data_IF_709047981230
#
_entry.id   IF_709047981230
#
_cell.length_a   1.000
_cell.length_b   1.000
_cell.length_c   1.000
_cell.angle_alpha   90.00
_cell.angle_beta   90.00
_cell.angle_gamma   90.00
#
_symmetry.space_group_name_H-M   'P 1'
#
loop_
_entity.id
_entity.type
_entity.pdbx_description
1 polymer ?
#
# COMPACT_ATOMS: atom_id res chain seq x y z
N UNK A 1 31.88 -43.61 -8.43
CA UNK A 1 31.35 -43.00 -6.86
C UNK A 1 31.65 -41.68 -7.19
N UNK A 2 31.81 -40.92 -7.82
CA UNK A 2 32.30 -39.41 -8.34
C UNK A 2 31.11 -39.57 -9.25
N UNK A 3 31.18 -40.21 -10.18
CA UNK A 3 30.76 -40.06 -11.77
C UNK A 3 29.09 -40.28 -11.61
N UNK A 4 28.91 -41.56 -10.57
CA UNK A 4 27.44 -41.81 -9.95
C UNK A 4 26.30 -40.48 -9.26
N UNK A 5 27.65 -39.64 -8.65
CA UNK A 5 27.22 -38.66 -7.99
C UNK A 5 26.89 -36.81 -8.79
N UNK A 6 27.70 -37.30 -9.68
CA UNK A 6 27.59 -36.05 -10.90
C UNK A 6 26.55 -36.45 -11.69
N UNK A 7 26.27 -37.78 -11.88
CA UNK A 7 24.80 -38.17 -12.84
C UNK A 7 23.67 -37.89 -11.79
N UNK A 8 23.65 -38.33 -10.88
CA UNK A 8 22.56 -37.98 -9.71
C UNK A 8 23.08 -36.82 -9.34
N UNK A 9 23.53 -35.63 -9.79
CA UNK A 9 22.70 -34.51 -9.58
C UNK A 9 22.56 -33.72 -10.85
N UNK A 10 22.93 -34.39 -12.00
CA UNK A 10 22.31 -34.02 -13.28
C UNK A 10 21.10 -34.26 -13.35
N UNK A 11 20.38 -35.44 -12.46
CA UNK A 11 19.07 -36.13 -12.47
C UNK A 11 18.31 -35.27 -11.30
N UNK A 12 18.68 -34.53 -10.40
CA UNK A 12 18.06 -33.56 -9.20
C UNK A 12 18.54 -32.31 -10.09
N UNK A 13 17.91 -31.46 -10.97
CA UNK A 13 17.72 -30.41 -10.97
C UNK A 13 16.41 -29.82 -10.01
N UNK A 14 17.44 -30.07 -8.97
CA UNK A 14 16.10 -28.99 -7.80
C UNK A 14 15.15 -28.23 -8.68
N UNK A 15 13.84 -28.01 -8.24
CA UNK A 15 13.34 -26.86 -9.02
C UNK A 15 13.47 -26.05 -8.90
N UNK A 16 14.76 -25.23 -9.77
CA UNK A 16 15.11 -24.08 -9.58
C UNK A 16 13.96 -22.94 -10.10
N UNK A 17 13.05 -23.18 -11.13
CA UNK A 17 11.95 -22.32 -11.05
C UNK A 17 10.62 -22.19 -9.81
N UNK A 18 10.87 -23.30 -8.80
CA UNK A 18 9.83 -22.91 -7.58
C UNK A 18 10.81 -21.99 -6.96
N UNK A 19 11.91 -21.97 -6.90
CA UNK A 19 12.85 -20.99 -5.90
C UNK A 19 12.88 -19.74 -5.99
N UNK A 20 12.69 -19.44 -7.83
CA UNK A 20 11.97 -18.30 -8.20
C UNK A 20 10.77 -17.99 -8.25
N UNK A 21 9.61 -18.81 -8.29
CA UNK A 21 8.59 -19.00 -8.63
C UNK A 21 7.81 -18.50 -6.50
N UNK A 22 8.81 -19.09 -5.56
CA UNK A 22 8.38 -18.58 -4.49
C UNK A 22 8.51 -17.03 -3.68
N UNK A 23 9.86 -16.63 -4.51
CA UNK A 23 10.05 -15.17 -4.03
C UNK A 23 8.86 -14.21 -5.10
N UNK A 24 8.88 -14.51 -6.30
CA UNK A 24 7.71 -13.94 -6.73
C UNK A 24 6.58 -13.51 -5.92
N UNK A 25 6.07 -14.97 -5.73
CA UNK A 25 4.45 -14.74 -4.98
C UNK A 25 4.53 -14.23 -3.55
N UNK A 26 6.02 -14.57 -3.17
CA UNK A 26 6.10 -13.87 -1.89
C UNK A 26 6.09 -12.34 -1.52
N UNK A 27 6.38 -11.54 -2.71
CA UNK A 27 6.41 -10.27 -3.16
C UNK A 27 5.18 -10.22 -3.29
N UNK A 28 4.45 -11.12 -3.65
CA UNK A 28 2.57 -10.21 -4.47
C UNK A 28 1.77 -10.11 -3.26
N UNK A 29 2.27 -11.35 -2.30
CA UNK A 29 1.86 -11.54 -1.06
C UNK A 29 1.81 -10.74 -0.39
N UNK A 30 3.39 -9.94 0.00
CA UNK A 30 3.82 -8.81 1.00
C UNK A 30 3.26 -7.79 0.65
N UNK A 31 2.98 -7.05 -0.69
CA UNK A 31 2.45 -6.21 -1.38
C UNK A 31 1.11 -6.28 -1.15
N UNK A 32 0.66 -7.24 -1.31
CA UNK A 32 -1.21 -7.08 -1.13
C UNK A 32 -1.56 -7.07 0.32
N UNK A 33 -0.76 -8.36 0.87
CA UNK A 33 -0.85 -7.94 2.05
C UNK A 33 -0.40 -6.33 3.22
N UNK A 34 0.66 -5.97 2.67
CA UNK A 34 0.78 -4.86 2.79
C UNK A 34 -0.34 -3.01 2.60
N UNK A 35 -1.16 -3.77 1.30
CA UNK A 35 -2.50 -2.76 0.52
C UNK A 35 -3.49 -3.17 1.63
N UNK A 36 -3.22 -4.66 2.41
CA UNK A 36 -4.68 -4.97 3.46
C UNK A 36 -4.64 -4.17 4.90
N UNK A 37 -3.44 -3.83 5.31
CA UNK A 37 -3.07 -3.31 6.35
C UNK A 37 -3.30 -1.98 6.41
N UNK A 38 -3.27 -1.15 5.66
CA UNK A 38 -3.60 -0.12 5.54
C UNK A 38 -5.01 0.28 5.82
N UNK A 39 -6.24 -0.45 5.51
CA UNK A 39 -7.55 -0.75 6.89
C UNK A 39 -7.30 -1.11 7.62
N UNK A 40 -6.48 -1.79 8.57
CA UNK A 40 -6.73 -2.49 9.61
C UNK A 40 -5.59 -2.32 10.89
N UNK A 41 -4.82 -1.04 10.97
CA UNK A 41 -4.33 -0.41 11.77
C UNK A 41 -4.26 0.78 12.46
N UNK A 42 -5.20 1.60 11.97
CA UNK A 42 -5.05 2.80 12.46
C UNK A 42 -5.52 3.06 13.90
N UNK A 43 -5.56 1.98 14.64
CA UNK A 43 -6.58 2.28 15.94
C UNK A 43 -5.98 1.76 17.15
N UNK A 44 -4.37 1.62 17.05
CA UNK A 44 -3.83 1.43 18.55
C UNK A 44 -2.48 1.95 18.54
N UNK A 45 -1.53 1.88 18.30
CA UNK A 45 -0.21 2.99 18.52
C UNK A 45 -1.14 4.97 18.51
N UNK A 46 -1.89 5.10 17.64
CA UNK A 46 -2.62 6.36 17.50
C UNK A 46 -3.29 6.64 18.75
N UNK A 47 -4.06 6.01 19.43
CA UNK A 47 -5.04 5.94 20.49
C UNK A 47 -4.49 5.91 21.58
N UNK A 48 -2.77 5.89 22.01
CA UNK A 48 -2.02 6.49 22.95
C UNK A 48 -1.64 7.85 22.71
N UNK A 49 -0.96 8.29 22.29
CA UNK A 49 -1.10 9.70 21.55
C UNK A 49 -2.45 10.37 21.34
N UNK A 50 -3.23 9.94 20.82
CA UNK A 50 -5.06 10.70 20.49
C UNK A 50 -5.28 11.12 22.20
N UNK A 51 -5.35 10.35 23.14
CA UNK A 51 -5.73 11.21 24.79
C UNK A 51 -4.78 12.31 25.36
N UNK A 52 -3.82 12.44 24.80
CA UNK A 52 -3.27 13.57 24.91
C UNK A 52 -3.23 15.38 24.00
N UNK A 53 -4.11 14.79 23.38
CA UNK A 53 -4.05 16.10 22.42
C UNK A 53 -5.64 16.37 21.94
N UNK A 54 -5.48 18.06 21.70
CA UNK A 54 -6.70 18.14 21.58
C UNK A 54 -7.24 17.94 19.74
N UNK A 55 -8.56 18.08 20.11
CA UNK A 55 -9.35 17.26 19.19
C UNK A 55 -9.35 17.76 18.00
N UNK A 56 -8.96 19.01 17.34
CA UNK A 56 -8.05 19.94 16.44
C UNK A 56 -7.15 19.18 15.66
N UNK A 57 -6.26 19.58 16.91
CA UNK A 57 -4.34 19.00 16.85
C UNK A 57 -4.67 17.59 15.61
N UNK A 58 -5.47 16.80 16.34
CA UNK A 58 -5.44 15.50 15.76
C UNK A 58 -6.00 15.29 14.60
N UNK A 59 -6.98 16.10 14.21
CA UNK A 59 -7.72 16.31 12.68
C UNK A 59 -6.64 17.02 11.66
N UNK A 60 -5.89 17.86 12.69
CA UNK A 60 -4.58 18.16 11.31
C UNK A 60 -3.94 16.89 10.95
N UNK A 61 -3.21 16.36 12.31
CA UNK A 61 -2.65 15.39 11.91
C UNK A 61 -2.64 14.07 11.21
N UNK A 62 -4.14 13.97 11.38
CA UNK A 62 -4.76 12.63 10.25
C UNK A 62 -4.55 12.91 8.78
N UNK A 63 -4.93 14.16 8.45
CA UNK A 63 -4.98 14.84 7.25
C UNK A 63 -3.90 14.73 6.57
N UNK A 64 -2.97 15.84 7.43
CA UNK A 64 -1.52 15.58 7.04
C UNK A 64 -0.63 13.88 6.55
N UNK A 65 -0.94 13.21 7.48
CA UNK A 65 -0.68 11.63 7.30
C UNK A 65 -1.80 10.92 5.97
N UNK A 66 -2.87 11.56 5.96
CA UNK A 66 -3.55 10.73 4.70
C UNK A 66 -2.83 11.98 3.55
N UNK A 67 -2.92 12.62 3.82
CA UNK A 67 -2.24 13.58 2.35
C UNK A 67 -0.77 13.50 1.57
N UNK A 68 -0.27 12.84 2.93
CA UNK A 68 1.17 12.48 2.73
C UNK A 68 1.36 10.69 1.87
N UNK A 69 0.05 9.84 2.35
CA UNK A 69 0.42 8.54 1.80
C UNK A 69 -0.45 8.85 0.44
N UNK A 70 -1.69 9.72 0.17
CA UNK A 70 -1.93 10.23 -0.69
C UNK A 70 -0.91 10.29 -2.27
N UNK A 71 -0.10 11.27 -1.59
CA UNK A 71 0.78 12.07 -2.69
C UNK A 71 1.98 11.07 -2.86
N UNK A 72 2.17 9.96 -2.09
CA UNK A 72 2.84 8.87 -2.13
C UNK A 72 2.68 7.56 -3.13
N UNK A 73 1.03 7.24 -2.74
CA UNK A 73 0.42 6.73 -3.65
C UNK A 73 0.17 7.39 -5.42
N UNK A 74 0.51 8.69 -5.21
CA UNK A 74 0.21 9.45 -6.92
C UNK A 74 1.54 9.05 -7.85
N UNK A 75 2.51 9.60 -6.58
CA UNK A 75 3.79 9.02 -7.38
C UNK A 75 4.16 7.54 -7.93
N UNK A 76 3.87 6.69 -6.72
CA UNK A 76 3.79 5.42 -7.89
C UNK A 76 2.92 5.33 -8.87
N UNK A 77 2.21 5.57 -8.78
CA UNK A 77 1.04 5.65 -9.99
C UNK A 77 1.65 6.41 -11.35
N UNK A 78 2.07 7.84 -11.21
CA UNK A 78 3.10 8.59 -12.25
C UNK A 78 4.72 7.46 -12.68
N UNK A 79 5.06 6.89 -11.68
CA UNK A 79 6.35 6.68 -12.41
C UNK A 79 6.29 4.87 -12.99
N UNK A 80 4.86 4.28 -12.49
CA UNK A 80 3.99 3.38 -13.35
C UNK A 80 3.91 3.61 -14.33
N UNK A 81 2.85 4.60 -14.59
CA UNK A 81 2.83 5.16 -15.99
C UNK A 81 3.81 5.26 -16.70
N UNK A 82 4.69 5.83 -16.35
CA UNK A 82 6.52 6.00 -17.06
C UNK A 82 7.06 5.23 -17.25
N UNK A 83 7.13 3.91 -16.52
CA UNK A 83 8.14 2.71 -16.54
C UNK A 83 7.49 2.13 -17.55
N UNK A 84 5.89 1.75 -17.35
CA UNK A 84 4.86 0.69 -18.85
C UNK A 84 5.24 1.60 -19.90
N UNK A 85 5.07 2.74 -19.85
CA UNK A 85 4.67 3.68 -21.13
C UNK A 85 3.43 2.88 -22.01
N UNK A 86 2.20 2.54 -21.64
CA UNK A 86 1.44 1.85 -22.28
C UNK A 86 1.04 3.18 -23.33
N UNK A 87 1.19 4.32 -23.53
CA UNK A 87 0.78 4.87 -24.54
C UNK A 87 1.63 4.71 -26.07
N UNK A 88 3.08 4.97 -25.85
CA UNK A 88 3.96 4.05 -26.69
C UNK A 88 3.84 3.10 -26.88
N UNK A 89 3.09 2.07 -26.40
CA UNK A 89 3.28 0.63 -26.60
C UNK A 89 1.64 0.33 -27.32
N UNK A 90 0.53 1.32 -26.67
CA UNK A 90 -0.39 1.52 -28.03
C UNK A 90 -0.06 1.67 -29.40
N UNK A 91 0.52 2.74 -29.36
CA UNK A 91 0.72 3.27 -30.73
C UNK A 91 1.50 2.77 -32.00
N UNK A 92 2.54 1.92 -30.97
CA UNK A 92 3.21 0.74 -31.99
C UNK A 92 2.63 -0.68 -32.26
N UNK A 93 1.07 -0.53 -31.82
CA UNK A 93 0.30 -1.96 -32.08
C UNK A 93 0.33 -2.84 -31.43
N UNK A 94 1.12 -2.58 -30.09
CA UNK A 94 1.49 -3.68 -29.30
C UNK A 94 2.85 -4.75 -29.52
N UNK A 95 3.35 -3.98 -31.16
CA UNK A 95 4.88 -4.80 -31.22
C UNK A 95 5.75 -4.31 -29.81
N UNK A 96 6.30 -5.12 -29.22
CA UNK A 96 7.39 -5.21 -28.17
C UNK A 96 8.62 -4.94 -28.80
N UNK A 97 9.08 -5.40 -29.91
CA UNK A 97 10.11 -5.54 -30.52
C UNK A 97 10.41 -3.86 -30.71
N UNK A 98 9.72 -3.46 -31.67
CA UNK A 98 9.42 -2.30 -32.00
C UNK A 98 9.19 -1.20 -30.67
N UNK A 99 8.96 -1.24 -29.75
CA UNK A 99 8.44 -0.77 -28.40
C UNK A 99 10.04 -0.69 -27.57
N UNK A 100 10.48 -1.58 -28.24
CA UNK A 100 12.15 -1.62 -26.92
C UNK A 100 13.22 -0.84 -28.09
N UNK A 101 13.01 -1.19 -29.32
CA UNK A 101 13.69 -0.43 -30.39
C UNK A 101 13.76 1.37 -30.13
N UNK A 102 12.40 1.65 -29.94
CA UNK A 102 12.34 3.10 -29.67
C UNK A 102 12.67 3.97 -28.08
N UNK A 103 12.39 2.70 -27.20
CA UNK A 103 12.29 3.94 -26.04
C UNK A 103 13.38 3.03 -25.32
N UNK A 104 14.12 2.26 -25.86
CA UNK A 104 15.10 1.47 -24.93
C UNK A 104 14.67 1.11 -23.70
N UNK A 105 13.20 0.63 -23.20
CA UNK A 105 12.21 -0.11 -22.24
C UNK A 105 12.19 -1.77 -22.93
N UNK A 106 12.68 -2.78 -22.03
CA UNK A 106 13.05 -4.02 -22.31
C UNK A 106 11.69 -5.04 -21.40
N UNK A 107 10.62 -4.10 -20.33
CA UNK A 107 9.56 -4.52 -19.76
C UNK A 107 9.11 -5.63 -20.16
N UNK A 108 8.58 -5.62 -21.55
CA UNK A 108 7.32 -6.64 -22.49
C UNK A 108 7.96 -7.38 -23.17
N UNK A 109 9.71 -7.71 -22.73
CA UNK A 109 10.13 -8.59 -23.47
C UNK A 109 11.07 -9.43 -22.48
N UNK A 110 11.60 -9.05 -21.49
CA UNK A 110 12.46 -9.69 -20.56
C UNK A 110 11.68 -11.18 -20.30
N UNK A 111 12.45 -11.94 -19.73
CA UNK A 111 11.98 -13.36 -19.40
C UNK A 111 12.54 -13.65 -18.25
N UNK A 112 11.67 -14.03 -17.54
CA UNK A 112 12.42 -14.67 -15.85
C UNK A 112 13.13 -15.65 -15.83
N UNK A 113 14.48 -15.75 -15.33
CA UNK A 113 15.90 -16.75 -15.36
C UNK A 113 15.80 -18.32 -15.29
N UNK A 114 14.72 -18.75 -14.66
CA UNK A 114 14.28 -20.18 -14.71
C UNK A 114 12.73 -20.49 -15.22
N UNK A 115 12.03 -19.60 -14.91
CA UNK A 115 10.61 -19.91 -15.59
C UNK A 115 10.21 -19.48 -16.73
N UNK A 116 11.16 -18.84 -17.33
CA UNK A 116 10.95 -17.88 -19.03
C UNK A 116 9.21 -17.77 -19.29
N UNK A 117 8.84 -17.16 -18.18
CA UNK A 117 7.86 -16.33 -18.37
C UNK A 117 8.22 -15.07 -18.52
N UNK A 118 7.38 -14.09 -19.37
CA UNK A 118 7.81 -12.73 -19.03
C UNK A 118 7.56 -12.03 -17.77
N UNK A 119 8.32 -11.21 -17.24
CA UNK A 119 8.95 -10.69 -16.24
C UNK A 119 7.25 -9.47 -16.18
N UNK A 120 6.94 -8.89 -16.93
CA UNK A 120 5.69 -7.93 -17.21
C UNK A 120 4.44 -8.63 -16.34
N UNK A 121 4.25 -9.44 -16.19
CA UNK A 121 3.12 -10.26 -15.21
C UNK A 121 3.43 -10.02 -14.02
N UNK A 122 4.81 -10.14 -13.02
CA UNK A 122 5.01 -10.26 -12.28
C UNK A 122 4.96 -8.65 -11.60
N UNK A 123 5.53 -7.90 -12.51
CA UNK A 123 5.36 -6.05 -12.43
C UNK A 123 4.74 -5.52 -12.22
N UNK A 124 3.27 -6.59 -12.80
CA UNK A 124 1.47 -5.88 -12.14
C UNK A 124 0.99 -5.29 -10.96
N UNK A 125 1.96 -6.32 -10.04
CA UNK A 125 1.44 -6.25 -8.69
C UNK A 125 2.03 -4.99 -8.17
N UNK A 126 3.06 -3.83 -8.90
CA UNK A 126 3.34 -2.52 -8.23
C UNK A 126 2.06 -1.15 -8.97
N UNK A 127 1.85 -1.22 -10.11
CA UNK A 127 0.26 -0.63 -10.14
C UNK A 127 -0.90 -0.83 -9.66
N UNK A 128 -0.76 -2.07 -9.75
CA UNK A 128 -2.13 -2.99 -8.17
C UNK A 128 -2.11 -2.06 -7.50
N UNK A 129 -0.84 -1.88 -6.70
CA UNK A 129 -0.44 -1.63 -5.19
C UNK A 129 -0.20 0.09 -5.12
N UNK A 130 -0.62 0.47 -6.12
CA UNK A 130 -0.44 2.24 -6.40
C UNK A 130 -1.47 2.51 -6.50
N UNK A 131 -2.67 1.71 -7.30
CA UNK A 131 -4.02 2.07 -7.56
C UNK A 131 -4.48 1.89 -5.90
N UNK A 132 -4.75 1.04 -5.16
CA UNK A 132 -4.95 0.30 -4.18
C UNK A 132 -4.86 1.35 -2.60
N UNK A 133 -3.28 1.50 -3.04
CA UNK A 133 -2.58 2.85 -1.88
C UNK A 133 -4.00 4.14 -2.01
N UNK A 134 -3.67 4.55 -3.34
CA UNK A 134 -4.09 5.95 -3.73
C UNK A 134 -5.70 5.49 -3.54
N UNK A 135 -6.53 5.04 -3.60
CA UNK A 135 -7.78 4.64 -2.95
C UNK A 135 -7.90 4.79 -1.63
N UNK A 136 -7.08 4.29 -1.08
CA UNK A 136 -7.61 3.94 0.41
C UNK A 136 -7.06 5.51 1.32
N UNK A 137 -6.44 6.08 0.58
CA UNK A 137 -5.88 7.06 1.11
C UNK A 137 -6.81 7.94 0.88
N UNK A 138 -7.29 8.50 -0.39
CA UNK A 138 -8.33 9.26 -1.18
C UNK A 138 -9.01 9.04 -0.45
N UNK A 139 -10.17 8.00 0.27
CA UNK A 139 -11.09 7.78 1.23
C UNK A 139 -10.83 8.19 2.85
N UNK A 140 -9.91 7.75 3.09
CA UNK A 140 -9.40 8.30 4.25
C UNK A 140 -9.42 9.76 4.67
N UNK A 141 -8.76 10.69 3.48
CA UNK A 141 -8.72 11.78 3.33
C UNK A 141 -10.14 12.80 3.66
N UNK A 142 -10.46 12.05 2.74
CA UNK A 142 -12.55 12.29 2.50
C UNK A 142 -13.13 12.15 3.89
N UNK A 143 -13.12 10.99 4.61
CA UNK A 143 -13.60 10.51 6.03
C UNK A 143 -13.03 11.63 7.49
N UNK A 144 -12.00 12.29 6.70
CA UNK A 144 -10.86 12.87 7.90
C UNK A 144 -11.71 14.18 7.74
N UNK A 145 -11.67 14.73 6.45
CA UNK A 145 -12.23 15.90 5.89
C UNK A 145 -13.82 15.95 6.92
N UNK A 146 -14.78 15.18 6.31
CA UNK A 146 -16.05 15.13 6.45
C UNK A 146 -16.33 15.23 8.00
N UNK A 147 -15.75 14.28 8.69
CA UNK A 147 -15.89 14.19 10.40
C UNK A 147 -15.39 15.35 10.75
N UNK A 148 -16.49 16.38 11.50
CA UNK A 148 -16.18 17.75 12.02
C UNK A 148 -15.10 17.12 13.73
N UNK A 149 -14.60 17.91 13.85
CA UNK A 149 -13.51 18.54 15.06
C UNK A 149 -14.77 18.33 16.14
N UNK A 150 -14.98 17.32 16.99
CA UNK A 150 -15.67 17.85 17.93
C UNK A 150 -15.27 18.49 18.93
N UNK A 151 -15.78 19.26 19.18
CA UNK A 151 -15.48 20.68 20.24
C UNK A 151 -15.93 20.02 21.58
N UNK A 152 -15.19 19.59 22.40
CA UNK A 152 -14.98 19.32 23.83
C UNK A 152 -16.06 20.50 24.31
N UNK A 153 -17.21 20.56 24.87
CA UNK A 153 -18.69 21.05 25.29
C UNK A 153 -17.74 20.53 26.67
N UNK A 154 -16.81 21.01 27.16
CA UNK A 154 -16.65 20.72 29.06
C UNK A 154 -17.94 21.09 29.45
N UNK A 155 -19.08 19.75 29.85
CA UNK A 155 -20.44 20.11 30.92
C UNK A 155 -19.41 20.15 31.83
N UNK A 156 -19.02 21.30 32.09
CA UNK A 156 -18.80 21.73 33.59
C UNK A 156 -19.94 23.21 33.78
N UNK A 157 -21.03 22.29 34.03
CA UNK A 157 -21.93 23.06 35.02
C UNK A 157 -22.23 22.25 36.67
N UNK A 158 -21.59 22.54 37.44
CA UNK A 158 -21.92 22.11 38.53
C UNK A 158 -23.39 22.51 38.86
N UNK A 159 -23.43 20.70 38.82
CA UNK A 159 -25.20 21.46 39.83
C UNK A 159 -25.41 22.14 41.16
N UNK A 160 -26.06 22.79 41.00
CA UNK A 160 -26.03 23.56 42.51
C UNK A 160 -26.35 23.05 43.68
N UNK A 161 -25.43 23.22 44.08
CA UNK A 161 -25.93 22.64 46.14
C UNK A 161 -26.94 22.68 46.30
N UNK A 162 -27.81 21.40 46.55
CA UNK A 162 -28.93 21.77 47.02
C UNK A 162 -28.87 22.08 48.79
N UNK A 163 -29.52 23.05 48.89
CA UNK A 163 -29.31 23.56 49.87
C UNK A 163 -29.83 23.03 51.36
N UNK A 164 -28.42 22.66 52.16
CA UNK A 164 -28.95 22.44 53.44
C UNK A 164 -29.88 23.83 53.98
N UNK A 165 -30.85 24.18 54.43
CA UNK A 165 -31.73 24.47 55.29
C UNK A 165 -32.70 23.86 56.24
N UNK A 166 -32.02 23.40 57.23
CA UNK A 166 -33.18 23.25 58.37
C UNK A 166 -33.65 24.08 58.74
N UNK A 167 -35.03 23.80 59.43
CA UNK A 167 -35.71 24.40 60.80
C UNK A 167 -37.16 24.21 60.27
N UNK A 168 -38.20 23.95 60.99
CA UNK A 168 -39.33 24.63 61.28
C UNK A 168 -40.88 23.95 60.28
N UNK A 169 -41.48 23.11 61.14
CA UNK A 169 -42.48 22.87 61.52
C UNK A 169 -43.08 21.35 62.10
#
# INVERSE_FOLDING_TARGET
MVLANVAGRAMRSPIYWIDELSVLVMVWLAMIGMSLTLKTRDAVAVTMLVDAVPPLLMKIMRILIDLLVLVFGITLLVLCYRWFDPLTLMRVGFDTREFSGQTFNFMYQDTTATLGVAKFWFWLVVPLVAVTTSVHALSNLLRTVATPASVGIASGLPAPLAGNSGANQ
#
